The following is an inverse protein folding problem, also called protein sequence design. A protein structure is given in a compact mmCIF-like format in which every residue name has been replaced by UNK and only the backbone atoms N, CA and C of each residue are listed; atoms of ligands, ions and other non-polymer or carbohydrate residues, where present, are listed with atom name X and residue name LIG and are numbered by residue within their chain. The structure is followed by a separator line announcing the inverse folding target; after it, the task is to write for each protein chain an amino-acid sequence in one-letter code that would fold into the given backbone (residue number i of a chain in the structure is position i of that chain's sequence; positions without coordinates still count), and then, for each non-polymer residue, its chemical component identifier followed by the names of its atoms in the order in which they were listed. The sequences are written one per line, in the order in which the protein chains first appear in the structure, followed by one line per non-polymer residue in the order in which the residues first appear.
data_IF_791294526071
#
_entry.id   IF_791294526071
#
_cell.length_a   1.000
_cell.length_b   1.000
_cell.length_c   1.000
_cell.angle_alpha   90.00
_cell.angle_beta   90.00
_cell.angle_gamma   90.00
#
_symmetry.space_group_name_H-M   'P 1'
#
loop_
_entity.id
_entity.type
_entity.pdbx_description
1 polymer ?
#
# COMPACT_ATOMS: atom_id res chain seq x y z
N UNK A 1 19.84 18.29 -3.37
CA UNK A 1 18.19 19.10 -3.66
C UNK A 1 18.03 19.50 -3.04
N UNK A 2 17.89 20.83 -3.09
CA UNK A 2 17.21 22.27 -2.55
C UNK A 2 15.92 21.58 -1.45
N UNK A 3 16.48 22.16 0.08
CA UNK A 3 15.64 21.86 1.14
C UNK A 3 13.95 22.03 1.26
N UNK A 4 13.71 22.64 -0.31
CA UNK A 4 12.27 23.92 -0.91
C UNK A 4 11.45 22.31 -1.76
N UNK A 5 12.13 21.82 -2.04
CA UNK A 5 11.26 20.81 -3.27
C UNK A 5 10.40 19.64 -2.89
N UNK A 6 9.19 19.64 -2.83
CA UNK A 6 8.09 18.83 -2.76
C UNK A 6 8.61 17.52 -3.88
N UNK A 7 9.47 16.74 -3.43
CA UNK A 7 9.35 15.64 -3.90
C UNK A 7 8.52 14.11 -4.61
N UNK A 8 7.33 14.66 -4.05
CA UNK A 8 6.22 14.06 -4.45
C UNK A 8 5.73 14.22 -6.04
N UNK A 9 5.97 15.40 -6.36
CA UNK A 9 5.15 16.29 -7.40
C UNK A 9 6.24 16.48 -8.12
N UNK A 10 7.67 16.49 -7.96
CA UNK A 10 8.65 16.63 -8.80
C UNK A 10 8.15 15.07 -10.33
N UNK A 11 8.41 15.66 -11.27
CA UNK A 11 8.20 14.65 -12.63
C UNK A 11 9.45 13.90 -12.72
N UNK A 12 10.33 14.74 -11.87
CA UNK A 12 11.71 13.45 -11.79
C UNK A 12 11.51 12.24 -11.58
N UNK A 13 10.96 12.12 -10.76
CA UNK A 13 10.85 10.69 -9.14
C UNK A 13 9.66 9.86 -10.18
N UNK A 14 8.98 10.74 -11.12
CA UNK A 14 7.71 9.76 -11.82
C UNK A 14 8.83 8.45 -12.68
N UNK A 15 9.63 9.30 -13.59
CA UNK A 15 10.64 8.85 -14.35
C UNK A 15 11.92 7.48 -13.78
N UNK A 16 11.82 8.13 -12.28
CA UNK A 16 12.94 7.29 -11.85
C UNK A 16 12.95 6.13 -11.28
N UNK A 17 14.26 4.85 -11.59
CA UNK A 17 13.75 3.78 -11.25
C UNK A 17 14.15 3.58 -10.05
N UNK A 18 15.12 4.42 -9.06
CA UNK A 18 15.49 4.67 -7.60
C UNK A 18 15.54 6.37 -7.27
N UNK A 19 15.60 6.63 -6.04
CA UNK A 19 15.45 7.98 -5.77
C UNK A 19 16.97 7.63 -4.87
N UNK A 20 17.97 8.52 -4.93
CA UNK A 20 19.25 8.71 -3.92
C UNK A 20 18.66 9.88 -3.43
N UNK A 21 18.86 9.99 -2.19
CA UNK A 21 19.04 11.35 -1.17
C UNK A 21 20.35 11.14 -0.03
N UNK A 22 20.81 12.29 -0.23
CA UNK A 22 21.92 12.69 0.19
C UNK A 22 22.02 13.72 1.08
N UNK A 23 22.18 13.37 2.21
CA UNK A 23 21.88 15.04 3.07
C UNK A 23 22.84 14.52 4.58
N UNK A 24 23.31 15.55 4.80
CA UNK A 24 24.65 15.60 6.01
C UNK A 24 23.66 15.26 7.23
N UNK A 25 22.93 15.84 7.49
CA UNK A 25 21.56 15.31 8.59
C UNK A 25 20.18 15.60 8.55
N UNK A 26 19.55 14.44 7.99
CA UNK A 26 18.07 14.61 7.35
C UNK A 26 17.44 15.37 9.09
N UNK A 27 16.36 15.82 8.31
CA UNK A 27 15.69 16.72 9.23
C UNK A 27 14.25 15.87 8.98
N UNK A 28 13.20 16.36 9.89
CA UNK A 28 11.84 15.50 9.74
C UNK A 28 11.13 16.37 8.12
N UNK A 29 11.61 17.29 7.68
CA UNK A 29 10.91 17.77 6.76
C UNK A 29 11.27 16.49 5.32
N UNK A 30 12.49 16.39 5.55
CA UNK A 30 13.18 15.37 4.27
C UNK A 30 12.22 14.28 4.53
N UNK A 31 11.78 13.57 5.97
CA UNK A 31 11.41 12.22 5.87
C UNK A 31 9.93 12.41 6.13
N UNK A 32 9.28 13.96 5.92
CA UNK A 32 8.14 13.88 5.18
C UNK A 32 7.35 13.39 4.16
N UNK A 33 8.15 14.01 3.12
CA UNK A 33 8.69 14.38 1.60
C UNK A 33 8.90 12.60 1.34
N UNK A 34 9.17 11.49 1.97
CA UNK A 34 9.98 10.47 1.59
C UNK A 34 8.80 9.63 1.65
N UNK A 35 7.98 9.84 3.10
CA UNK A 35 6.98 9.35 3.28
C UNK A 35 5.83 9.91 2.20
N UNK A 36 5.56 10.43 1.68
CA UNK A 36 4.53 11.10 0.63
C UNK A 36 5.13 10.04 -0.63
N UNK A 37 5.98 10.87 -1.37
CA UNK A 37 6.62 9.90 -2.28
C UNK A 37 6.15 8.06 -1.73
N UNK A 38 6.98 7.87 -0.79
CA UNK A 38 6.46 6.06 -0.71
C UNK A 38 5.10 5.85 -0.76
N UNK A 39 4.27 6.77 -0.41
CA UNK A 39 2.79 6.58 -0.50
C UNK A 39 1.95 6.68 -2.14
N UNK A 40 2.37 7.80 -3.03
CA UNK A 40 1.92 8.39 -3.99
C UNK A 40 2.52 7.43 -5.35
N UNK A 41 4.07 7.36 -5.16
CA UNK A 41 4.59 7.40 -5.93
C UNK A 41 5.85 6.16 -5.36
N UNK A 42 5.08 5.09 -4.95
CA UNK A 42 6.70 4.05 -4.59
C UNK A 42 7.43 3.71 -5.12
N UNK A 43 9.05 3.92 -5.01
CA UNK A 43 10.24 3.83 -5.42
C UNK A 43 11.23 3.02 -4.28
N UNK A 44 12.14 2.59 -5.12
CA UNK A 44 13.24 2.21 -4.18
C UNK A 44 14.10 3.31 -3.66
N UNK A 45 14.29 3.62 -2.39
CA UNK A 45 14.88 4.81 -1.41
C UNK A 45 16.29 4.08 -0.91
N UNK A 46 17.21 4.97 -1.69
CA UNK A 46 18.40 5.02 -0.77
C UNK A 46 18.90 6.29 -0.23
N UNK A 47 19.42 6.46 1.28
CA UNK A 47 19.50 7.77 2.25
C UNK A 47 21.36 7.60 2.06
N UNK A 48 21.70 8.39 1.55
CA UNK A 48 23.25 8.58 2.10
C UNK A 48 22.91 9.45 3.40
N UNK A 49 24.15 9.42 4.48
CA UNK A 49 24.60 10.48 5.41
C UNK A 49 25.78 10.79 6.47
N UNK A 50 26.30 12.07 6.19
CA UNK A 50 27.29 11.82 7.16
C UNK A 50 27.49 11.43 8.69
N UNK A 51 26.32 12.00 8.94
CA UNK A 51 26.25 11.78 10.59
C UNK A 51 24.37 11.09 10.69
N UNK A 52 24.83 10.10 11.77
CA UNK A 52 23.34 9.51 12.03
C UNK A 52 23.13 9.94 13.58
N UNK A 53 22.44 10.09 14.23
CA UNK A 53 21.57 9.89 15.37
C UNK A 53 20.81 8.74 15.57
N UNK A 54 21.00 8.18 16.97
CA UNK A 54 20.52 6.76 17.42
C UNK A 54 19.49 6.14 17.11
N UNK A 55 18.47 7.26 16.57
CA UNK A 55 17.18 6.91 16.29
C UNK A 55 16.51 7.07 14.83
N UNK A 56 17.56 8.07 13.75
CA UNK A 56 17.14 8.45 12.58
C UNK A 56 17.33 7.09 11.50
N UNK A 57 18.30 5.90 11.77
CA UNK A 57 17.78 4.73 10.87
C UNK A 57 16.58 4.20 11.41
N UNK A 58 15.96 4.73 12.09
CA UNK A 58 14.20 3.57 12.36
C UNK A 58 13.25 4.37 11.77
N UNK A 59 13.57 6.09 11.94
CA UNK A 59 12.77 7.08 11.07
C UNK A 59 13.07 6.75 9.44
N UNK A 60 14.31 6.61 9.11
CA UNK A 60 14.12 6.44 7.68
C UNK A 60 13.76 5.16 7.04
N UNK A 61 13.76 4.06 8.06
CA UNK A 61 12.97 3.18 7.23
C UNK A 61 11.15 2.79 7.38
N UNK A 62 11.07 3.70 8.21
CA UNK A 62 9.71 3.91 8.39
C UNK A 62 8.79 4.79 7.37
N UNK A 63 9.91 5.94 7.17
CA UNK A 63 9.52 6.80 5.71
C UNK A 63 9.72 6.37 4.40
N UNK A 64 9.70 4.50 4.36
CA UNK A 64 10.21 4.05 3.17
C UNK A 64 11.32 4.28 2.52
N UNK A 65 12.55 4.60 3.11
CA UNK A 65 13.80 4.19 3.02
C UNK A 65 14.39 2.55 2.82
N UNK A 66 14.73 2.36 2.10
CA UNK A 66 15.28 0.88 1.64
C UNK A 66 16.41 0.62 2.13
N UNK A 67 17.63 1.65 2.05
CA UNK A 67 19.04 1.39 2.62
C UNK A 67 19.01 2.74 3.10
N UNK A 68 19.87 2.74 4.58
CA UNK A 68 20.25 3.94 5.10
C UNK A 68 21.71 3.77 5.04
N UNK A 69 22.42 4.87 4.81
CA UNK A 69 24.42 4.58 4.70
C UNK A 69 24.72 5.97 5.73
N UNK A 70 25.58 5.34 6.41
CA UNK A 70 26.31 6.41 7.15
C UNK A 70 27.71 6.34 6.87
N UNK A 71 28.20 7.40 6.91
CA UNK A 71 30.07 7.66 6.20
C UNK A 71 29.59 8.30 4.98
N UNK A 72 28.96 8.69 4.53
CA UNK A 72 28.92 9.31 3.13
C UNK A 72 28.36 8.53 2.35
N UNK A 73 28.83 9.00 0.59
CA UNK A 73 28.61 8.30 -0.50
C UNK A 73 30.19 7.79 -0.99
N UNK A 74 30.30 6.74 -0.96
CA UNK A 74 31.62 6.29 -1.83
C UNK A 74 31.19 5.22 -2.74
N UNK A 75 31.77 6.11 -4.25
CA UNK A 75 31.99 5.33 -5.39
C UNK A 75 31.60 4.23 -5.92
N UNK A 76 32.32 3.49 -4.97
CA UNK A 76 32.82 2.15 -5.10
C UNK A 76 31.56 1.37 -4.36
N UNK A 77 30.56 1.54 -3.24
CA UNK A 77 29.50 0.87 -2.88
C UNK A 77 28.31 1.45 -3.52
N UNK A 78 28.26 2.09 -4.25
CA UNK A 78 27.25 3.26 -4.40
C UNK A 78 25.86 1.84 -5.37
N UNK A 79 26.55 1.20 -6.15
CA UNK A 79 26.03 0.04 -7.02
C UNK A 79 25.71 -1.18 -6.18
N UNK A 80 26.24 -1.75 -5.54
CA UNK A 80 25.72 -2.31 -4.82
C UNK A 80 24.48 -2.72 -3.35
N UNK A 81 24.95 -1.41 -3.05
CA UNK A 81 23.69 -0.88 -2.44
C UNK A 81 22.68 -0.27 -3.07
N UNK A 82 22.44 0.19 -4.01
CA UNK A 82 21.51 0.18 -5.18
C UNK A 82 20.56 -1.11 -5.24
N UNK A 83 21.98 -2.27 -5.76
CA UNK A 83 21.10 -3.56 -5.98
C UNK A 83 20.54 -4.24 -4.54
N UNK A 84 21.02 -3.98 -3.85
CA UNK A 84 20.37 -4.57 -2.30
C UNK A 84 18.71 -3.74 -2.14
N UNK A 85 19.06 -2.39 -2.28
CA UNK A 85 17.77 -1.69 -2.06
C UNK A 85 16.44 -1.56 -2.93
N UNK A 86 16.58 -2.30 -4.28
CA UNK A 86 16.34 -2.57 -4.92
C UNK A 86 15.38 -4.13 -5.02
N UNK A 87 16.06 -4.81 -4.43
CA UNK A 87 15.98 -6.25 -4.28
C UNK A 87 14.79 -6.12 -3.13
N UNK A 88 15.46 -5.60 -2.02
CA UNK A 88 14.21 -5.11 -0.49
C UNK A 88 12.61 -4.51 -0.92
N UNK A 89 12.69 -3.40 -1.77
CA UNK A 89 11.67 -2.65 -2.13
C UNK A 89 11.10 -3.99 -3.11
N UNK A 90 11.11 -4.30 -3.94
CA UNK A 90 10.21 -5.59 -4.60
C UNK A 90 9.76 -6.76 -4.18
N UNK A 91 10.53 -6.54 -2.54
CA UNK A 91 9.94 -8.12 -1.74
C UNK A 91 8.98 -7.83 -1.19
N UNK A 92 9.31 -6.36 -0.46
CA UNK A 92 8.43 -5.72 0.37
C UNK A 92 7.18 -5.35 -0.07
N UNK A 93 7.41 -4.88 -1.50
CA UNK A 93 5.88 -4.37 -2.45
C UNK A 93 5.37 -5.64 -2.65
N UNK A 94 5.55 -7.00 -3.14
CA UNK A 94 5.12 -8.26 -3.35
C UNK A 94 4.42 -9.00 -2.19
N UNK A 95 5.61 -8.49 -0.90
CA UNK A 95 4.53 -8.82 0.38
C UNK A 95 3.03 -8.24 0.65
N UNK A 96 3.27 -6.33 0.42
CA UNK A 96 2.57 -5.71 0.49
C UNK A 96 1.14 -5.86 -0.12
N UNK A 97 1.37 -6.44 -1.80
CA UNK A 97 0.23 -6.71 -2.61
C UNK A 97 -0.56 -7.89 -2.26
N UNK A 98 0.53 -8.51 -1.53
CA UNK A 98 -0.37 -9.83 -0.94
C UNK A 98 -0.76 -9.74 -0.11
N UNK A 99 -0.31 -8.84 0.86
CA UNK A 99 -1.39 -8.76 2.67
C UNK A 99 -2.61 -7.50 1.85
N UNK A 100 -2.61 -7.03 0.77
CA UNK A 100 -4.05 -6.26 0.35
C UNK A 100 -5.27 -7.26 -0.22
N UNK A 101 -4.32 -7.86 -1.26
CA UNK A 101 -5.37 -9.51 -2.10
C UNK A 101 -5.74 -10.05 -0.98
N UNK A 102 -4.91 -10.68 0.01
CA UNK A 102 -5.98 -11.27 1.32
C UNK A 102 -6.51 -10.66 1.81
N UNK A 103 -6.72 -9.65 2.35
CA UNK A 103 -7.50 -9.16 2.89
C UNK A 103 -9.15 -8.35 2.35
N UNK A 104 -8.79 -8.02 0.62
CA UNK A 104 -10.07 -7.76 0.20
C UNK A 104 -10.87 -9.02 0.13
N UNK A 105 -9.88 -9.92 0.02
CA UNK A 105 -10.26 -11.46 -0.14
C UNK A 105 -11.67 -11.79 0.80
N UNK A 106 -10.62 -11.20 2.11
CA UNK A 106 -11.19 -11.85 3.66
C UNK A 106 -12.73 -10.67 3.65
N UNK A 107 -12.72 -9.36 2.75
CA UNK A 107 -13.64 -8.52 3.33
C UNK A 107 -14.88 -8.92 2.50
N UNK A 108 -14.73 -9.14 0.89
CA UNK A 108 -15.67 -9.94 0.21
C UNK A 108 -16.43 -10.91 0.29
N UNK A 109 -15.57 -12.13 1.01
CA UNK A 109 -16.53 -13.44 2.09
C UNK A 109 -17.11 -12.28 3.20
N UNK A 110 -16.76 -11.90 3.81
CA UNK A 110 -17.52 -11.49 4.36
C UNK A 110 -18.60 -10.79 4.60
N UNK A 111 -18.83 -9.82 3.38
CA UNK A 111 -20.02 -8.94 2.63
C UNK A 111 -20.86 -10.54 2.18
N UNK A 112 -20.26 -11.31 1.25
CA UNK A 112 -21.32 -12.42 1.26
C UNK A 112 -21.95 -13.21 2.13
N UNK A 113 -21.34 -13.62 3.24
CA UNK A 113 -21.80 -14.29 4.41
C UNK A 113 -22.72 -12.57 5.37
N UNK A 114 -22.81 -11.86 5.32
CA UNK A 114 -23.51 -11.23 6.02
C UNK A 114 -25.12 -10.72 5.25
N UNK A 115 -24.65 -10.63 3.60
CA UNK A 115 -25.65 -10.62 2.68
C UNK A 115 -26.73 -11.81 2.68
N UNK A 116 -26.08 -13.08 2.67
CA UNK A 116 -26.80 -14.45 2.82
C UNK A 116 -27.53 -14.34 4.45
N UNK A 117 -26.95 -13.95 5.18
CA UNK A 117 -27.67 -13.92 6.70
C UNK A 117 -29.26 -13.07 6.61
N UNK A 118 -28.54 -11.70 5.84
CA UNK A 118 -30.14 -11.12 5.74
C UNK A 118 -31.10 -11.75 4.68
N UNK A 119 -30.60 -12.61 3.66
CA UNK A 119 -31.77 -13.07 2.73
C UNK A 119 -32.19 -13.81 3.58
N UNK A 120 -31.80 -14.92 4.25
CA UNK A 120 -32.24 -15.75 4.97
C UNK A 120 -33.11 -15.39 6.03
N UNK A 121 -32.41 -14.73 6.70
CA UNK A 121 -34.04 -13.48 7.67
C UNK A 121 -35.25 -13.51 7.10
N UNK A 122 -34.66 -12.20 6.41
CA UNK A 122 -36.26 -11.60 5.53
C UNK A 122 -36.61 -12.79 4.49
N UNK A 123 -36.49 -13.65 3.75
CA UNK A 123 -37.10 -14.58 2.61
C UNK A 123 -37.06 -15.71 2.97
N UNK A 124 -36.84 -16.36 4.41
CA UNK A 124 -37.15 -17.15 4.84
C UNK A 124 -36.62 -18.57 3.95
N UNK A 125 -35.64 -18.34 3.50
CA UNK A 125 -34.64 -19.38 2.15
C UNK A 125 -33.80 -19.99 2.95
N UNK A 126 -33.16 -20.78 2.62
CA UNK A 126 -31.89 -21.72 3.17
C UNK A 126 -30.25 -20.89 2.76
N UNK A 127 -29.20 -21.12 3.55
CA UNK A 127 -28.18 -20.65 2.84
C UNK A 127 -27.86 -20.98 0.97
N UNK A 128 -28.36 -22.21 0.57
CA UNK A 128 -27.70 -22.29 -0.98
C UNK A 128 -29.06 -21.44 -1.54
N UNK A 129 -29.95 -21.56 -1.13
CA UNK A 129 -30.84 -20.41 -2.12
C UNK A 129 -30.25 -18.79 -2.05
N UNK A 130 -30.42 -18.72 -1.08
CA UNK A 130 -29.27 -16.87 -0.56
C UNK A 130 -28.46 -16.89 -1.75
N UNK A 131 -27.43 -17.74 -1.40
CA UNK A 131 -26.00 -17.52 -2.34
C UNK A 131 -26.49 -17.72 -4.12
N UNK A 132 -27.98 -18.37 -4.25
CA UNK A 132 -28.03 -18.57 -5.71
C UNK A 132 -28.60 -17.25 -5.94
N UNK A 133 -29.12 -16.43 -4.97
CA UNK A 133 -30.11 -15.62 -5.50
C UNK A 133 -28.97 -14.59 -5.69
N UNK A 134 -28.08 -14.40 -4.68
CA UNK A 134 -26.85 -13.82 -5.01
C UNK A 134 -26.24 -13.91 -6.30
N UNK A 135 -26.03 -15.01 -6.76
CA UNK A 135 -25.03 -15.44 -7.72
C UNK A 135 -25.63 -14.63 -9.15
N UNK A 136 -26.66 -15.23 -9.15
CA UNK A 136 -28.68 -14.52 -10.01
C UNK A 136 -28.23 -13.14 -10.09
N UNK A 137 -28.05 -12.60 -9.19
CA UNK A 137 -28.15 -10.92 -9.31
C UNK A 137 -26.57 -10.43 -9.48
N UNK A 138 -25.87 -11.15 -9.11
CA UNK A 138 -24.38 -10.59 -9.74
C UNK A 138 -24.32 -10.89 -11.93
N UNK A 139 -24.64 -11.83 -12.08
CA UNK A 139 -24.77 -12.21 -13.29
C UNK A 139 -25.59 -11.30 -14.10
N UNK A 140 -27.22 -10.96 -13.83
CA UNK A 140 -28.17 -9.97 -14.35
C UNK A 140 -27.61 -8.79 -14.35
N UNK A 141 -26.81 -8.30 -13.23
CA UNK A 141 -26.37 -7.12 -12.98
C UNK A 141 -24.70 -6.66 -13.98
N UNK A 142 -24.39 -7.54 -14.03
CA UNK A 142 -22.77 -8.12 -14.39
C UNK A 142 -21.82 -7.01 -13.64
N UNK A 143 -22.19 -7.66 -12.00
CA UNK A 143 -21.04 -7.14 -11.31
C UNK A 143 -21.11 -8.44 -10.42
N UNK A 144 -19.85 -8.21 -9.56
CA UNK A 144 -19.24 -9.28 -8.49
C UNK A 144 -20.15 -9.80 -7.44
N UNK A 145 -20.45 -10.97 -7.39
CA UNK A 145 -21.48 -11.15 -6.02
C UNK A 145 -21.09 -10.37 -4.63
N UNK A 146 -19.72 -10.09 -4.43
CA UNK A 146 -19.33 -9.24 -3.53
C UNK A 146 -20.01 -7.60 -3.54
N UNK A 147 -19.92 -7.13 -4.70
CA UNK A 147 -20.45 -5.80 -4.83
C UNK A 147 -22.42 -5.87 -4.72
N UNK A 148 -22.01 -6.65 -4.79
CA UNK A 148 -24.24 -7.42 -5.62
C UNK A 148 -24.35 -7.49 -3.54
N UNK A 149 -23.56 -7.88 -2.84
CA UNK A 149 -23.40 -8.14 -1.25
C UNK A 149 -23.65 -7.10 -0.70
N UNK A 150 -22.79 -6.22 -0.73
CA UNK A 150 -22.78 -4.79 -0.08
C UNK A 150 -24.09 -3.88 -0.52
N UNK A 151 -24.22 -3.81 -1.95
CA UNK A 151 -25.80 -3.16 -2.42
C UNK A 151 -27.25 -3.81 -1.00
N UNK A 152 -26.83 -4.85 -1.18
CA UNK A 152 -28.43 -5.92 -0.14
C UNK A 152 -28.17 -5.27 1.18
N UNK A 153 -26.39 -5.16 1.59
CA UNK A 153 -26.34 -4.69 3.24
C UNK A 153 -26.93 -3.15 3.06
N UNK A 154 -26.42 -2.37 2.54
CA UNK A 154 -26.13 -1.24 2.53
C UNK A 154 -28.18 -0.77 2.41
N UNK A 155 -28.85 -1.66 1.62
CA UNK A 155 -30.36 -1.46 1.53
C UNK A 155 -30.77 -1.76 2.63
N UNK A 156 -30.31 -2.84 3.56
CA UNK A 156 -30.98 -3.28 4.65
C UNK A 156 -30.92 -2.36 5.95
N UNK A 157 -29.46 -1.70 5.72
CA UNK A 157 -28.75 -1.03 6.66
C UNK A 157 -29.65 0.45 6.36
N UNK A 158 -30.24 0.70 5.70
CA UNK A 158 -31.34 2.00 5.21
C UNK A 158 -32.99 1.85 5.32
N UNK A 159 -33.38 0.77 5.94
CA UNK A 159 -34.40 0.15 5.86
C UNK A 159 -34.69 -0.27 7.47
N UNK A 160 -33.78 -0.44 8.55
CA UNK A 160 -33.88 -0.97 9.39
C UNK A 160 -33.96 0.35 10.40
#
# INVERSE_FOLDING_TARGET
LDESVNLANSNEITHADVVIVNADIPDEAVFANLRDVNKTKPKPIVMFTEASEEHMAGTAIKSGVNAYIVDGLEEKRVQPIIDVAIARFREFQALKDELDATRSQLAERKSIEKAKGLLMKHKKITEDEAYQSLRKMAMDKNKRISEVADGIISAFELLG
#
